data_IF_784214194739
#
_entry.id   IF_784214194739
#
_cell.length_a   1.000
_cell.length_b   1.000
_cell.length_c   1.000
_cell.angle_alpha   90.00
_cell.angle_beta   90.00
_cell.angle_gamma   90.00
#
_symmetry.space_group_name_H-M   'P 1'
#
loop_
_entity.id
_entity.type
_entity.pdbx_description
1 polymer ?
#
# COMPACT_ATOMS: atom_id res chain seq x y z
N UNK A 1 36.41 -38.82 34.27
CA UNK A 1 34.70 -39.23 34.87
C UNK A 1 34.19 -38.26 35.64
N UNK A 2 33.54 -37.67 34.94
CA UNK A 2 32.83 -36.48 36.13
C UNK A 2 31.45 -37.06 36.96
N UNK A 3 32.01 -36.84 38.04
CA UNK A 3 30.96 -37.49 39.23
C UNK A 3 29.52 -36.78 39.23
N UNK A 4 28.61 -37.87 38.98
CA UNK A 4 27.55 -37.54 38.75
C UNK A 4 26.89 -36.75 39.90
N UNK A 5 25.79 -35.70 39.93
CA UNK A 5 25.29 -34.55 40.84
C UNK A 5 24.96 -34.94 41.75
N UNK A 6 24.76 -34.22 42.88
CA UNK A 6 24.10 -34.88 44.23
C UNK A 6 22.79 -34.14 43.84
N UNK A 7 21.66 -35.12 44.76
CA UNK A 7 20.12 -34.57 45.08
C UNK A 7 20.33 -33.18 45.45
N UNK A 8 20.69 -33.21 46.11
CA UNK A 8 20.99 -31.55 47.13
C UNK A 8 21.63 -30.42 45.77
N UNK A 9 22.36 -30.84 44.88
CA UNK A 9 22.81 -29.92 43.98
C UNK A 9 22.04 -29.89 42.63
N UNK A 10 20.98 -31.10 42.53
CA UNK A 10 20.11 -30.88 41.54
C UNK A 10 18.65 -30.39 41.79
N UNK A 11 18.31 -30.21 43.49
CA UNK A 11 16.89 -29.20 43.54
C UNK A 11 17.25 -27.93 43.84
N UNK A 12 18.45 -27.71 44.25
CA UNK A 12 19.02 -26.10 43.88
C UNK A 12 18.89 -25.59 42.91
N UNK A 13 19.25 -26.69 41.86
CA UNK A 13 19.62 -25.96 40.00
C UNK A 13 18.35 -25.96 39.60
N UNK A 14 17.30 -26.81 39.88
CA UNK A 14 15.93 -27.11 39.52
C UNK A 14 15.34 -25.66 40.00
N UNK A 15 15.70 -25.35 41.87
CA UNK A 15 14.61 -24.24 42.45
C UNK A 15 15.31 -22.78 41.38
N UNK A 16 16.75 -22.99 41.20
CA UNK A 16 17.06 -21.19 40.19
C UNK A 16 16.25 -21.49 38.74
N UNK A 17 16.31 -22.96 38.31
CA UNK A 17 16.03 -22.87 37.31
C UNK A 17 14.14 -21.81 37.23
N UNK A 18 13.43 -22.50 37.92
CA UNK A 18 12.30 -22.08 38.42
C UNK A 18 12.01 -20.91 38.44
N UNK A 19 12.70 -20.06 39.50
CA UNK A 19 12.99 -18.83 39.74
C UNK A 19 13.01 -17.95 38.32
N UNK A 20 14.02 -18.15 37.36
CA UNK A 20 14.49 -17.61 36.39
C UNK A 20 13.25 -17.61 35.47
N UNK A 21 12.54 -18.86 35.43
CA UNK A 21 11.47 -18.79 34.42
C UNK A 21 10.18 -18.22 35.13
N UNK A 22 10.30 -18.00 36.36
CA UNK A 22 8.99 -17.27 36.67
C UNK A 22 9.23 -15.67 36.68
N UNK A 23 10.53 -15.26 36.28
CA UNK A 23 10.90 -14.03 36.17
C UNK A 23 10.62 -14.12 34.67
N UNK A 24 11.32 -14.56 34.23
CA UNK A 24 10.96 -14.01 32.35
C UNK A 24 9.08 -14.31 32.12
N UNK A 25 8.72 -14.98 32.63
CA UNK A 25 7.41 -15.70 32.58
C UNK A 25 6.65 -13.85 32.97
N UNK A 26 6.90 -13.52 34.27
CA UNK A 26 5.98 -12.40 34.75
C UNK A 26 7.06 -10.80 34.07
N UNK A 27 7.90 -10.58 33.66
CA UNK A 27 8.72 -9.87 32.97
C UNK A 27 8.24 -9.64 31.51
N UNK A 28 8.22 -10.57 31.14
CA UNK A 28 8.66 -10.25 29.23
C UNK A 28 7.24 -11.15 28.87
N UNK A 29 6.73 -12.30 29.25
CA UNK A 29 5.57 -13.39 28.60
C UNK A 29 4.37 -13.08 29.04
N UNK A 30 4.30 -12.84 30.03
CA UNK A 30 2.73 -12.17 30.31
C UNK A 30 2.47 -10.69 29.24
N UNK A 31 3.58 -10.15 30.12
CA UNK A 31 3.01 -8.55 29.20
C UNK A 31 3.30 -8.09 27.57
N UNK A 32 3.77 -9.54 27.17
CA UNK A 32 3.86 -9.76 25.60
C UNK A 32 2.53 -10.29 25.32
N UNK A 33 2.63 -11.51 25.53
CA UNK A 33 1.30 -12.10 25.23
C UNK A 33 -0.01 -12.23 25.13
N UNK A 34 -0.11 -11.50 26.84
CA UNK A 34 -1.16 -11.48 26.97
C UNK A 34 -1.77 -9.56 27.84
N UNK A 35 -1.00 -8.83 27.59
CA UNK A 35 -1.43 -7.75 28.19
C UNK A 35 -1.51 -7.64 29.48
N UNK A 36 -0.86 -9.08 30.65
CA UNK A 36 -0.81 -8.75 31.94
C UNK A 36 0.36 -8.25 32.27
N UNK A 37 0.98 -7.17 33.00
CA UNK A 37 1.73 -6.47 33.39
C UNK A 37 1.75 -6.03 34.70
N UNK A 38 2.04 -6.84 35.90
CA UNK A 38 1.81 -6.44 37.03
C UNK A 38 2.92 -6.03 37.49
N UNK A 39 4.30 -6.27 37.07
CA UNK A 39 5.34 -5.80 37.61
C UNK A 39 5.11 -4.34 36.96
N UNK A 40 4.61 -3.58 35.86
CA UNK A 40 5.08 -3.03 34.78
C UNK A 40 6.35 -2.65 34.12
N UNK A 41 6.77 -3.73 33.98
CA UNK A 41 8.15 -4.33 32.92
C UNK A 41 7.83 -4.11 31.81
N UNK A 42 6.89 -4.98 31.23
CA UNK A 42 6.19 -4.72 30.21
C UNK A 42 5.74 -3.31 29.70
N UNK A 43 5.65 -2.12 30.12
CA UNK A 43 5.32 -1.18 29.96
C UNK A 43 6.59 -0.08 29.21
N UNK A 44 7.68 -0.63 30.43
CA UNK A 44 8.53 0.29 30.53
C UNK A 44 9.50 -0.70 29.30
N UNK A 45 10.06 -1.90 28.77
CA UNK A 45 10.10 -2.33 27.48
C UNK A 45 9.46 -2.22 26.11
N UNK A 46 8.12 -1.60 26.79
CA UNK A 46 7.39 -1.38 25.28
C UNK A 46 6.86 -2.93 24.74
N UNK A 47 6.48 -4.14 25.64
CA UNK A 47 6.05 -4.81 25.17
C UNK A 47 4.56 -5.63 25.03
N UNK A 48 3.90 -4.27 25.91
CA UNK A 48 2.05 -4.48 25.95
C UNK A 48 1.82 -3.68 24.54
N UNK A 49 2.30 -3.38 23.45
CA UNK A 49 2.15 -3.10 21.95
C UNK A 49 2.06 -4.45 21.02
N UNK A 50 2.80 -5.97 21.70
CA UNK A 50 2.39 -7.24 20.82
C UNK A 50 1.27 -8.03 21.31
N UNK A 51 1.00 -7.76 22.98
CA UNK A 51 -0.46 -8.34 22.98
C UNK A 51 -1.33 -7.38 22.45
N UNK A 52 -1.42 -6.50 22.36
CA UNK A 52 -3.11 -5.67 21.47
C UNK A 52 -2.85 -6.16 19.76
N UNK A 53 -1.79 -6.72 19.34
CA UNK A 53 -1.50 -7.31 18.01
C UNK A 53 -1.95 -8.79 18.00
N UNK A 54 -2.45 -9.31 19.14
CA UNK A 54 -2.61 -10.60 18.55
C UNK A 54 -4.11 -10.35 19.69
N UNK A 55 -4.52 -9.91 20.32
CA UNK A 55 -5.88 -9.79 20.39
C UNK A 55 -7.11 -9.32 19.49
N UNK A 56 -6.21 -7.93 18.52
CA UNK A 56 -7.01 -7.97 17.04
C UNK A 56 -7.13 -8.58 16.23
N UNK A 57 -6.30 -9.92 15.81
CA UNK A 57 -6.14 -11.31 15.41
C UNK A 57 -7.53 -12.00 15.76
N UNK A 58 -7.98 -12.01 16.97
CA UNK A 58 -8.95 -12.93 17.61
C UNK A 58 -10.22 -12.53 17.58
N UNK A 59 -10.03 -10.81 17.48
CA UNK A 59 -11.81 -10.51 17.36
C UNK A 59 -12.39 -10.14 16.46
N UNK A 60 -11.71 -10.39 15.32
CA UNK A 60 -12.83 -9.83 14.02
C UNK A 60 -13.35 -11.48 13.62
N UNK A 61 -13.74 -11.86 14.56
CA UNK A 61 -15.71 -12.78 13.90
C UNK A 61 -16.70 -11.69 13.52
N UNK A 62 -16.95 -10.35 12.92
CA UNK A 62 -17.79 -10.00 12.33
C UNK A 62 -17.51 -8.29 11.85
N UNK A 63 -16.54 -8.02 11.58
CA UNK A 63 -16.48 -6.30 10.89
C UNK A 63 -15.32 -6.19 10.22
N UNK A 64 -14.29 -6.05 9.31
CA UNK A 64 -13.13 -5.69 8.98
C UNK A 64 -12.85 -4.18 9.36
N UNK A 65 -12.27 -4.13 10.33
CA UNK A 65 -11.46 -2.57 10.38
C UNK A 65 -10.65 -2.83 10.03
N UNK A 66 -9.85 -1.61 9.33
CA UNK A 66 -8.59 -2.42 8.63
C UNK A 66 -7.30 -2.36 9.56
N UNK A 67 -6.89 -3.53 9.30
CA UNK A 67 -5.60 -3.33 10.34
C UNK A 67 -4.48 -3.21 9.56
N UNK A 68 -3.85 -2.13 9.64
CA UNK A 68 -2.54 -1.29 8.40
C UNK A 68 -0.96 -2.57 9.30
N UNK A 69 -1.06 -3.80 8.80
CA UNK A 69 0.21 -5.18 9.17
C UNK A 69 1.08 -4.56 7.95
N UNK A 70 0.84 -3.41 7.30
CA UNK A 70 2.10 -2.89 6.27
C UNK A 70 2.23 -4.85 4.98
N UNK A 71 2.05 -5.71 5.76
CA UNK A 71 1.94 -6.40 4.63
C UNK A 71 0.47 -6.76 4.00
N UNK A 72 -0.56 -6.62 4.73
CA UNK A 72 -2.16 -7.10 4.27
C UNK A 72 -3.08 -5.59 4.79
N UNK A 73 -3.32 -4.69 3.71
CA UNK A 73 -4.64 -3.78 3.70
C UNK A 73 -5.57 -4.20 3.37
N UNK A 74 -6.67 -4.07 3.76
CA UNK A 74 -8.55 -4.34 3.41
C UNK A 74 -8.79 -3.15 2.90
N UNK A 75 -9.10 -3.08 1.37
CA UNK A 75 -9.61 -2.07 0.90
C UNK A 75 -11.12 -1.93 0.77
N UNK A 76 -11.36 -0.80 1.07
CA UNK A 76 -13.09 -0.33 0.78
C UNK A 76 -14.04 -0.84 0.16
N UNK A 77 -13.74 -0.30 -1.11
CA UNK A 77 -14.00 -0.48 -2.38
C UNK A 77 -14.52 -1.73 -3.36
N UNK A 78 -14.56 -1.56 -4.06
CA UNK A 78 -15.13 -2.76 -5.15
C UNK A 78 -13.64 -2.62 -5.97
N UNK A 79 -12.82 -3.76 -5.70
CA UNK A 79 -11.91 -3.97 -7.17
C UNK A 79 -12.51 -3.78 -8.25
N UNK A 80 -11.69 -3.29 -9.72
CA UNK A 80 -11.88 -2.97 -10.47
C UNK A 80 -10.49 -3.14 -11.66
N UNK A 81 -10.49 -3.04 -12.51
CA UNK A 81 -9.66 -3.46 -14.09
C UNK A 81 -9.87 -2.57 -15.34
N UNK A 82 -9.17 -1.78 -15.49
CA UNK A 82 -9.01 -1.52 -16.18
C UNK A 82 -8.27 -1.04 -17.96
N UNK A 83 -8.43 -1.37 -19.09
CA UNK A 83 -7.18 -1.63 -20.38
C UNK A 83 -7.46 -0.32 -21.28
N UNK A 84 -6.25 0.38 -21.70
CA UNK A 84 -6.58 0.82 -22.81
C UNK A 84 -6.01 0.87 -24.06
N UNK A 85 -5.88 1.15 -25.11
CA UNK A 85 -5.11 1.12 -26.17
C UNK A 85 -5.42 2.52 -26.55
N UNK A 86 -4.34 3.60 -26.43
CA UNK A 86 -4.32 5.11 -26.90
C UNK A 86 -2.87 5.20 -28.14
N UNK A 87 -3.45 5.65 -29.24
CA UNK A 87 -2.72 6.46 -30.49
C UNK A 87 -2.36 7.84 -30.01
N UNK A 88 -1.16 8.22 -30.07
CA UNK A 88 -0.58 9.66 -30.12
C UNK A 88 -0.05 10.01 -31.42
N UNK A 89 -0.42 11.03 -32.21
CA UNK A 89 0.11 11.37 -33.08
C UNK A 89 1.39 12.24 -32.68
N UNK A 90 2.15 12.69 -33.55
CA UNK A 90 3.49 13.86 -33.12
C UNK A 90 2.80 14.97 -32.66
N UNK A 91 3.02 15.44 -31.52
CA UNK A 91 2.73 16.52 -30.60
C UNK A 91 1.73 16.41 -29.89
N UNK A 92 0.69 15.29 -29.84
CA UNK A 92 -0.23 15.07 -29.07
C UNK A 92 -0.21 14.12 -28.06
N UNK A 93 -1.26 14.91 -27.20
CA UNK A 93 -0.98 13.95 -25.59
C UNK A 93 -1.85 13.53 -25.15
N UNK A 94 -2.07 12.78 -23.94
CA UNK A 94 -3.57 12.47 -23.32
C UNK A 94 -3.23 12.18 -22.12
N UNK A 95 -4.26 12.42 -21.21
CA UNK A 95 -4.92 11.94 -19.29
C UNK A 95 -5.52 11.11 -19.45
N UNK A 96 -5.34 10.12 -18.36
CA UNK A 96 -6.12 9.20 -17.96
C UNK A 96 -5.95 9.51 -16.35
N UNK A 97 -7.30 9.50 -16.00
CA UNK A 97 -7.04 9.82 -14.56
C UNK A 97 -8.94 8.92 -13.71
N UNK A 98 -7.91 7.98 -12.95
CA UNK A 98 -8.67 7.12 -11.79
C UNK A 98 -9.11 8.11 -10.83
N UNK A 99 -10.62 8.22 -10.22
CA UNK A 99 -11.16 8.68 -8.85
C UNK A 99 -10.04 7.44 -7.69
N UNK A 100 -10.16 7.61 -6.44
CA UNK A 100 -9.32 7.16 -6.19
C UNK A 100 -9.65 7.81 -4.32
N UNK A 101 -10.27 6.85 -2.99
CA UNK A 101 -10.15 7.53 -2.02
C UNK A 101 -8.85 7.23 -1.15
N UNK A 102 -8.55 8.05 -0.09
CA UNK A 102 -7.14 8.13 0.42
C UNK A 102 -7.07 6.70 1.09
N UNK A 103 -5.59 6.44 0.87
CA UNK A 103 -5.17 4.76 1.63
C UNK A 103 -5.82 3.73 0.09
N UNK A 104 -6.50 3.90 -1.05
CA UNK A 104 -6.86 3.30 -1.56
C UNK A 104 -5.80 2.98 -2.67
N UNK A 105 -5.35 1.44 -3.10
CA UNK A 105 -4.35 0.97 -4.07
C UNK A 105 -4.48 0.34 -5.25
N UNK A 106 -3.87 0.75 -6.21
CA UNK A 106 -3.80 0.05 -7.67
C UNK A 106 -2.38 -0.41 -7.74
N UNK A 107 -2.14 -1.66 -8.75
CA UNK A 107 -1.03 -1.77 -9.77
C UNK A 107 -1.73 -1.24 -11.13
N UNK A 108 -0.55 -0.90 -11.52
CA UNK A 108 -0.40 -0.59 -13.21
C UNK A 108 0.72 -1.23 -14.15
N UNK A 109 0.42 -1.44 -15.05
CA UNK A 109 1.82 -1.34 -16.18
C UNK A 109 1.24 -0.68 -17.45
N UNK A 110 1.96 0.12 -17.93
CA UNK A 110 1.90 0.39 -19.40
C UNK A 110 3.06 0.35 -20.35
N UNK A 111 2.92 0.34 -21.56
CA UNK A 111 3.97 0.02 -22.69
C UNK A 111 3.21 0.92 -23.75
N UNK A 112 4.80 1.41 -24.26
CA UNK A 112 4.18 2.35 -25.86
C UNK A 112 5.29 1.41 -26.79
N UNK A 113 5.16 1.43 -28.07
CA UNK A 113 5.65 0.91 -29.15
C UNK A 113 6.85 2.28 -29.63
N UNK A 114 6.87 3.55 -29.23
CA UNK A 114 7.90 4.70 -28.97
C UNK A 114 8.10 5.01 -27.47
N UNK A 115 8.87 6.16 -27.40
CA UNK A 115 8.88 7.10 -26.41
C UNK A 115 7.99 7.95 -26.07
N UNK A 116 7.77 8.08 -25.03
CA UNK A 116 6.55 8.89 -24.92
C UNK A 116 7.15 9.92 -23.68
N UNK A 117 7.50 11.31 -23.54
CA UNK A 117 7.22 12.22 -22.15
C UNK A 117 5.89 11.66 -21.71
N UNK A 118 6.13 11.86 -20.07
CA UNK A 118 4.75 11.58 -19.09
C UNK A 118 4.84 12.13 -17.68
N UNK A 119 4.03 12.19 -16.97
CA UNK A 119 3.83 12.53 -15.72
C UNK A 119 2.59 11.87 -15.09
N UNK A 120 2.76 11.67 -13.74
CA UNK A 120 2.40 10.76 -13.15
C UNK A 120 1.73 11.67 -12.30
N UNK A 121 0.69 12.41 -11.68
CA UNK A 121 0.13 13.11 -10.97
C UNK A 121 -1.14 13.30 -10.13
N UNK A 122 -1.80 13.83 -9.42
CA UNK A 122 -2.92 13.67 -8.48
C UNK A 122 -3.51 14.73 -8.34
N UNK A 123 -4.74 15.17 -8.19
CA UNK A 123 -5.77 16.22 -7.81
C UNK A 123 -6.24 16.10 -6.67
N UNK A 124 -6.25 16.26 -5.60
CA UNK A 124 -7.38 15.89 -4.01
C UNK A 124 -9.09 17.04 -4.42
N UNK A 125 -10.03 15.96 -4.54
CA UNK A 125 -11.29 16.55 -4.55
C UNK A 125 -11.20 17.80 -3.88
N UNK A 126 -10.72 18.33 -2.56
CA UNK A 126 -10.54 19.33 -1.50
C UNK A 126 -8.63 20.33 -2.04
N UNK A 127 -9.02 20.52 -2.95
CA UNK A 127 -7.64 21.86 -3.70
C UNK A 127 -7.45 22.50 -2.35
N UNK A 128 -6.49 22.84 -2.13
CA UNK A 128 -5.79 23.89 -1.54
C UNK A 128 -6.11 25.16 -1.81
N UNK A 129 -5.75 25.48 -3.51
CA UNK A 129 -5.81 26.28 -4.56
C UNK A 129 -6.32 25.76 -6.02
N UNK A 130 -6.84 26.54 -6.60
CA UNK A 130 -7.47 26.13 -8.06
C UNK A 130 -6.97 25.17 -9.03
N UNK A 131 -6.01 25.19 -8.90
CA UNK A 131 -4.70 24.91 -10.11
C UNK A 131 -3.79 24.14 -9.13
N UNK A 132 -3.93 23.21 -8.04
CA UNK A 132 -3.32 22.52 -7.53
C UNK A 132 -2.88 20.92 -7.71
N UNK A 133 -2.59 20.49 -7.99
CA UNK A 133 -1.57 19.08 -8.42
C UNK A 133 -0.43 18.46 -7.59
N UNK A 134 -0.73 17.76 -7.44
CA UNK A 134 0.80 16.94 -6.81
C UNK A 134 1.35 15.74 -7.90
N UNK A 135 2.54 16.09 -8.11
CA UNK A 135 3.59 15.36 -9.39
C UNK A 135 4.00 14.42 -8.01
N UNK A 136 3.99 13.51 -8.60
CA UNK A 136 4.17 12.12 -8.15
C UNK A 136 6.09 11.48 -8.69
N UNK A 137 5.41 11.26 -10.52
CA UNK A 137 6.80 11.10 -10.85
C UNK A 137 6.75 11.67 -12.58
N UNK A 138 8.21 12.57 -12.82
CA UNK A 138 8.10 13.15 -13.96
C UNK A 138 9.12 12.78 -14.98
N UNK A 139 8.87 12.52 -15.99
CA UNK A 139 10.07 12.37 -17.28
C UNK A 139 9.35 13.03 -18.22
N UNK A 140 10.00 14.25 -18.33
CA UNK A 140 9.84 15.34 -19.62
C UNK A 140 11.01 15.54 -20.13
N UNK A 141 12.14 15.00 -20.23
CA UNK A 141 13.58 14.98 -21.13
C UNK A 141 14.06 13.79 -21.88
N UNK A 142 13.42 12.54 -21.43
CA UNK A 142 14.14 11.50 -22.23
C UNK A 142 13.63 10.46 -22.69
N UNK A 143 12.20 10.52 -21.93
CA UNK A 143 11.19 9.70 -22.69
C UNK A 143 11.25 8.50 -22.05
N UNK A 144 9.99 7.61 -21.69
CA UNK A 144 10.18 5.98 -21.84
C UNK A 144 9.71 5.37 -22.25
N UNK A 145 9.37 3.75 -22.76
CA UNK A 145 8.59 3.67 -23.73
C UNK A 145 7.70 2.16 -22.77
N UNK A 146 8.33 2.14 -21.30
CA UNK A 146 7.18 1.51 -20.25
C UNK A 146 7.28 1.96 -19.10
N UNK A 147 6.47 2.07 -18.05
CA UNK A 147 6.39 1.57 -16.61
C UNK A 147 5.39 0.78 -15.99
N UNK A 148 5.77 0.26 -14.79
CA UNK A 148 5.23 -1.16 -13.81
C UNK A 148 4.90 -0.10 -12.28
N UNK A 149 4.20 -0.77 -11.95
CA UNK A 149 4.73 -0.80 -9.96
C UNK A 149 3.03 -0.13 -10.00
N UNK A 150 3.06 0.02 -8.34
CA UNK A 150 1.93 0.18 -7.82
C UNK A 150 1.88 1.26 -7.36
N UNK A 151 0.60 1.71 -7.09
CA UNK A 151 0.44 2.97 -6.23
C UNK A 151 -0.87 2.97 -4.94
N UNK A 152 -0.53 4.18 -4.14
CA UNK A 152 -1.49 3.91 -2.91
C UNK A 152 -1.78 5.55 -3.21
N UNK A 153 -3.24 5.87 -3.33
CA UNK A 153 -3.31 7.51 -3.13
C UNK A 153 -3.07 7.91 -1.67
N UNK A 154 -2.29 8.85 -1.73
CA UNK A 154 -2.57 10.22 -0.44
C UNK A 154 -3.35 10.42 0.12
N UNK A 155 -4.60 11.18 -1.41
CA UNK A 155 -5.56 11.72 -1.05
C UNK A 155 -6.54 10.96 -1.59
N UNK A 156 -7.78 11.57 -0.70
CA UNK A 156 -8.95 10.98 -2.03
C UNK A 156 -9.09 12.25 -3.26
N UNK A 157 -9.62 11.94 -4.71
CA UNK A 157 -9.24 12.76 -5.69
C UNK A 157 -8.93 11.56 -7.12
N UNK A 158 -8.37 12.06 -7.90
CA UNK A 158 -8.12 11.85 -9.56
C UNK A 158 -6.51 11.66 -9.17
N UNK A 159 -6.04 10.57 -9.85
CA UNK A 159 -4.96 10.18 -9.97
C UNK A 159 -4.32 9.83 -11.08
N UNK A 160 -3.28 9.51 -11.90
CA UNK A 160 -2.96 8.92 -12.94
C UNK A 160 -1.87 9.66 -13.98
N UNK A 161 -2.20 9.20 -15.46
CA UNK A 161 -1.05 10.06 -16.34
C UNK A 161 -0.85 10.72 -17.21
N UNK A 162 -0.49 11.53 -17.11
CA UNK A 162 -0.35 12.40 -18.74
C UNK A 162 0.80 11.65 -19.51
N UNK A 163 0.57 11.68 -20.97
CA UNK A 163 1.79 11.05 -21.95
C UNK A 163 1.13 12.09 -22.92
N UNK A 164 2.71 12.45 -23.29
CA UNK A 164 3.01 13.35 -24.49
C UNK A 164 4.03 12.74 -25.69
N UNK A 165 3.54 12.68 -26.73
CA UNK A 165 4.61 12.29 -28.27
C UNK A 165 5.19 13.20 -28.51
N UNK A 166 6.56 13.80 -28.09
CA UNK A 166 7.33 14.68 -28.51
C UNK A 166 7.87 13.99 -30.42
N UNK A 167 7.55 12.89 -30.13
CA UNK A 167 8.77 11.74 -31.84
C UNK A 167 7.83 12.84 -32.91
N UNK A 168 8.32 11.90 -34.30
CA UNK A 168 8.04 12.28 -35.51
C UNK A 168 6.86 11.48 -36.02
N UNK A 169 6.53 10.43 -35.55
CA UNK A 169 5.43 9.38 -35.59
C UNK A 169 5.16 8.82 -34.80
N UNK A 170 3.36 8.83 -35.02
CA UNK A 170 2.18 8.01 -34.15
C UNK A 170 3.29 6.83 -33.03
N UNK A 171 2.67 6.81 -31.98
CA UNK A 171 3.16 5.63 -30.86
C UNK A 171 1.98 5.34 -30.01
N UNK A 172 1.78 4.02 -30.19
CA UNK A 172 0.53 3.25 -29.47
C UNK A 172 1.13 3.01 -28.38
N UNK A 173 0.54 3.42 -26.99
CA UNK A 173 0.85 2.90 -25.82
C UNK A 173 -0.32 1.92 -25.75
N UNK A 174 -0.24 0.97 -24.76
CA UNK A 174 -1.10 0.38 -23.93
C UNK A 174 -1.08 0.58 -22.70
N UNK A 175 -1.87 0.80 -21.81
CA UNK A 175 -1.91 0.93 -20.30
C UNK A 175 -3.07 0.16 -19.73
N UNK A 176 -2.45 -0.97 -18.80
CA UNK A 176 -3.74 -1.79 -17.48
C UNK A 176 -3.55 -1.66 -16.22
N UNK A 177 -4.53 -1.02 -16.00
CA UNK A 177 -4.78 -1.32 -14.23
C UNK A 177 -5.37 -1.53 -13.33
N UNK A 178 -5.44 -2.22 -12.29
CA UNK A 178 -6.41 -2.98 -11.70
C UNK A 178 -5.96 -2.65 -10.21
N UNK A 179 -7.17 -2.25 -9.42
CA UNK A 179 -7.44 -1.40 -8.07
C UNK A 179 -8.51 -1.46 -7.55
N UNK A 180 -8.35 0.02 -6.69
CA UNK A 180 -9.89 0.33 -5.80
C UNK A 180 -10.01 2.20 -6.06
N UNK A 181 -10.29 1.80 -7.03
CA UNK A 181 -10.82 3.11 -8.09
C UNK A 181 -12.70 2.87 -8.50
N UNK A 182 -13.27 3.96 -7.95
CA UNK A 182 -14.54 4.07 -8.53
C UNK A 182 -14.73 4.76 -9.75
N UNK A 183 -14.11 5.47 -10.13
CA UNK A 183 -14.46 6.04 -11.66
C UNK A 183 -13.08 6.83 -12.29
N UNK A 184 -12.84 6.16 -13.96
CA UNK A 184 -11.87 6.75 -14.77
C UNK A 184 -12.60 7.76 -15.67
N UNK A 185 -11.22 8.67 -16.04
CA UNK A 185 -11.24 9.64 -17.24
C UNK A 185 -10.88 9.65 -18.01
N UNK A 186 -10.88 9.99 -19.32
CA UNK A 186 -9.30 10.33 -20.30
C UNK A 186 -10.06 11.81 -20.66
N UNK A 187 -8.62 12.53 -21.07
CA UNK A 187 -8.40 13.60 -21.04
C UNK A 187 -8.06 13.91 -22.44
N UNK A 188 -8.32 14.36 -23.75
CA UNK A 188 -8.11 14.60 -24.75
C UNK A 188 -7.81 15.94 -25.49
N UNK A 189 -7.12 16.48 -25.72
CA UNK A 189 -6.92 18.19 -26.13
C UNK A 189 -8.10 19.26 -25.61
N UNK A 190 -8.84 19.91 -26.43
CA UNK A 190 -10.07 20.51 -25.92
C UNK A 190 -11.54 20.03 -25.95
N UNK A 191 -11.37 18.75 -25.37
CA UNK A 191 -12.66 17.91 -25.67
C UNK A 191 -13.04 17.48 -24.38
N UNK A 192 -14.64 17.30 -24.11
CA UNK A 192 -14.56 17.05 -22.82
C UNK A 192 -14.04 15.74 -22.10
N UNK A 193 -14.02 15.51 -21.16
CA UNK A 193 -13.61 14.58 -20.92
C UNK A 193 -14.44 13.55 -20.45
N UNK A 194 -13.89 12.41 -21.41
CA UNK A 194 -14.48 10.67 -21.89
C UNK A 194 -14.62 10.23 -20.46
N UNK A 195 -15.85 9.97 -19.84
CA UNK A 195 -15.89 7.92 -18.77
C UNK A 195 -14.59 6.69 -19.07
N UNK A 196 -14.63 6.64 -18.93
CA UNK A 196 -13.74 5.40 -19.02
C UNK A 196 -15.19 4.23 -18.68
N UNK A 197 -15.20 3.09 -19.17
CA UNK A 197 -15.99 1.78 -18.42
C UNK A 197 -14.84 0.51 -18.11
N UNK A 198 -15.21 0.90 -15.99
CA UNK A 198 -14.31 -0.36 -15.71
C UNK A 198 -14.95 -1.12 -15.42
N UNK A 199 -14.38 -2.68 -15.73
CA UNK A 199 -14.39 -4.11 -15.65
C UNK A 199 -14.86 -3.91 -14.22
N UNK A 200 -15.34 -5.10 -13.37
CA UNK A 200 -15.09 -5.84 -12.00
C UNK A 200 -15.23 -7.09 -12.39
N UNK A 201 -14.06 -7.80 -12.06
CA UNK A 201 -13.91 -9.26 -12.04
C UNK A 201 -14.98 -10.09 -11.65
N UNK A 202 -15.24 -11.01 -12.68
CA UNK A 202 -16.37 -12.02 -12.12
C UNK A 202 -16.00 -13.24 -11.19
#
# INVERSE_FOLDING_TARGET
>A
MTAAPSKSAILKATGIALAVALLILFTAVLPAEYGIDPLRTGKALGLLGLSKATDTASATAGRPTPVQTGIFTPQPDTYKVDSEDLALGPGEGVEIKYHMQKGAAMVYGWKADGKVQFEFHGEPDQKPRPDYFESYELDNKVGRDRSYGSFTAPTTGIHGWFWENKGKKEVQIHLTTAGFFDAAKMYSGDSPPEPLTLESPK
#
